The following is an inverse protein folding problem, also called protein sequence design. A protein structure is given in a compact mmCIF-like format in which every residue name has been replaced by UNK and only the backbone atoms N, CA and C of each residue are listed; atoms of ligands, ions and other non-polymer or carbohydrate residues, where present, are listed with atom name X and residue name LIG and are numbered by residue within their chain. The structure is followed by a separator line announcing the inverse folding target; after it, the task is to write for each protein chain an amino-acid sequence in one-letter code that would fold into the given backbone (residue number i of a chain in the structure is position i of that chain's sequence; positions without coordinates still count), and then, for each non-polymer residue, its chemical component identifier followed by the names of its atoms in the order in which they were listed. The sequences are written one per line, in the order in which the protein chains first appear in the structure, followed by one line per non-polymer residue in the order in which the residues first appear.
data_IF_262623766192
#
_entry.id   IF_262623766192
#
_cell.length_a   1.000
_cell.length_b   1.000
_cell.length_c   1.000
_cell.angle_alpha   90.00
_cell.angle_beta   90.00
_cell.angle_gamma   90.00
#
_symmetry.space_group_name_H-M   'P 1'
#
loop_
_entity.id
_entity.type
_entity.pdbx_description
1 polymer ?
#
# COMPACT_ATOMS: atom_id res chain seq x y z
N UNK A 1 -17.59 2.13 -4.16
CA UNK A 1 -16.73 3.06 -4.50
C UNK A 1 -15.02 2.65 -4.04
N UNK A 2 -14.43 2.35 -5.39
CA UNK A 2 -13.00 1.73 -4.66
C UNK A 2 -11.84 3.08 -5.32
N UNK A 3 -11.24 3.58 -4.30
CA UNK A 3 -10.62 4.68 -4.23
C UNK A 3 -8.94 3.97 -4.46
N UNK A 4 -8.55 4.30 -5.88
CA UNK A 4 -7.22 3.30 -5.91
C UNK A 4 -6.21 4.91 -6.27
N UNK A 5 -6.64 5.69 -6.79
CA UNK A 5 -6.06 7.00 -7.16
C UNK A 5 -5.26 7.99 -5.85
N UNK A 6 -3.93 7.89 -6.47
CA UNK A 6 -3.11 8.37 -5.49
C UNK A 6 -1.63 8.78 -6.34
N UNK A 7 -0.91 9.96 -6.22
CA UNK A 7 0.78 9.83 -6.48
C UNK A 7 1.53 8.80 -5.37
N UNK A 8 2.08 7.71 -5.67
CA UNK A 8 2.61 6.75 -5.02
C UNK A 8 4.27 6.76 -5.42
N UNK A 9 4.76 7.68 -5.72
CA UNK A 9 6.28 7.99 -5.82
C UNK A 9 6.73 8.64 -4.97
N UNK A 10 7.70 7.84 -3.79
CA UNK A 10 7.85 8.40 -2.83
C UNK A 10 9.09 9.56 -3.29
N UNK A 11 9.63 9.81 -4.49
CA UNK A 11 10.56 10.97 -4.18
C UNK A 11 9.82 12.31 -5.16
N UNK A 12 8.75 12.15 -6.32
CA UNK A 12 7.86 12.66 -6.35
C UNK A 12 6.86 13.60 -4.99
N UNK A 13 6.59 12.75 -3.98
CA UNK A 13 5.97 12.99 -2.67
C UNK A 13 6.44 14.48 -1.74
N UNK A 14 7.82 13.63 -1.77
CA UNK A 14 8.62 14.58 -1.14
C UNK A 14 9.28 15.59 -1.81
N UNK A 15 9.60 16.08 -3.23
CA UNK A 15 9.76 17.26 -4.33
C UNK A 15 8.53 18.08 -4.14
N UNK A 16 7.44 17.62 -4.33
CA UNK A 16 6.48 18.22 -4.40
C UNK A 16 5.23 17.75 -3.22
N UNK A 17 5.51 18.24 -2.05
CA UNK A 17 4.77 18.05 -1.05
C UNK A 17 3.13 18.19 -1.08
N UNK A 18 2.94 19.67 -1.83
CA UNK A 18 2.07 20.07 -1.95
C UNK A 18 0.77 19.69 -3.16
N UNK A 19 1.28 18.95 -4.04
CA UNK A 19 0.75 18.34 -5.18
C UNK A 19 0.44 16.76 -4.14
N UNK A 20 0.98 15.88 -4.04
CA UNK A 20 1.03 15.08 -2.72
C UNK A 20 -0.30 15.20 -1.46
N UNK A 21 -0.23 16.34 -1.35
CA UNK A 21 -1.31 16.65 0.01
C UNK A 21 -2.59 16.85 -0.77
N UNK A 22 -2.66 17.74 -1.73
CA UNK A 22 -4.09 18.03 -2.37
C UNK A 22 -4.62 16.73 -3.18
N UNK A 23 -3.74 15.83 -3.67
CA UNK A 23 -4.45 14.72 -4.06
C UNK A 23 -4.57 13.50 -3.54
N UNK A 24 -3.86 12.97 -2.73
CA UNK A 24 -3.85 11.91 -1.41
C UNK A 24 -4.59 11.80 -0.23
N UNK A 25 -4.73 13.79 -0.03
CA UNK A 25 -5.49 14.04 1.05
C UNK A 25 -6.67 14.89 0.97
N UNK A 26 -6.53 15.45 0.57
CA UNK A 26 -7.57 16.38 0.07
C UNK A 26 -8.64 15.50 -0.62
N UNK A 27 -7.79 15.39 -2.27
CA UNK A 27 -8.84 14.25 -3.17
C UNK A 27 -9.40 13.22 -2.19
N UNK A 28 -8.73 12.64 -1.02
CA UNK A 28 -9.53 11.54 -0.50
C UNK A 28 -10.73 12.19 0.32
N UNK A 29 -10.05 13.47 1.01
CA UNK A 29 -11.17 14.39 1.85
C UNK A 29 -12.57 14.58 0.61
N UNK A 30 -12.12 14.94 0.04
CA UNK A 30 -13.63 15.44 -1.07
C UNK A 30 -14.26 13.97 -1.46
N UNK A 31 -14.06 13.10 -1.83
CA UNK A 31 -14.71 11.80 -1.75
C UNK A 31 -15.41 11.28 -0.85
N UNK A 32 -14.76 11.46 0.22
CA UNK A 32 -15.46 11.38 2.04
C UNK A 32 -16.64 12.42 1.96
N UNK A 33 -16.33 13.76 2.05
CA UNK A 33 -17.41 14.52 1.74
C UNK A 33 -18.72 14.02 1.54
N UNK A 34 -18.02 14.18 -0.01
CA UNK A 34 -19.66 13.55 -1.16
C UNK A 34 -19.99 12.73 -0.76
N UNK A 35 -19.52 11.49 -0.23
CA UNK A 35 -20.25 10.04 0.47
C UNK A 35 -20.88 10.48 1.40
N UNK A 36 -20.45 11.33 2.43
CA UNK A 36 -21.40 11.73 3.26
C UNK A 36 -22.47 12.28 3.39
N UNK A 37 -22.96 13.17 2.25
CA UNK A 37 -23.30 14.17 1.83
C UNK A 37 -24.52 13.28 1.05
N UNK A 38 -24.21 12.43 -0.16
CA UNK A 38 -25.04 12.17 -0.79
C UNK A 38 -25.46 11.16 -0.48
N UNK A 39 -24.84 9.54 -0.20
CA UNK A 39 -24.94 8.52 0.34
C UNK A 39 -24.29 7.75 1.45
N UNK A 40 -24.46 7.92 2.96
CA UNK A 40 -23.67 7.53 4.00
C UNK A 40 -23.14 6.11 3.66
N UNK A 41 -24.66 4.82 3.42
CA UNK A 41 -24.34 3.44 3.23
C UNK A 41 -23.37 2.91 1.91
N UNK A 42 -22.53 3.71 1.23
CA UNK A 42 -22.30 3.53 0.10
C UNK A 42 -21.26 2.45 0.57
N UNK A 43 -21.05 1.65 0.07
CA UNK A 43 -19.49 0.80 0.29
C UNK A 43 -18.27 1.18 -0.08
N UNK A 44 -17.14 1.99 0.45
CA UNK A 44 -15.98 2.29 0.45
C UNK A 44 -14.70 1.62 0.65
N UNK A 45 -14.06 1.87 -0.61
CA UNK A 45 -13.17 0.48 -0.31
C UNK A 45 -11.85 1.71 -0.79
N UNK A 46 -10.84 1.84 0.21
CA UNK A 46 -9.61 2.43 0.30
C UNK A 46 -8.46 1.88 -0.16
N UNK A 47 -7.35 1.61 -0.75
CA UNK A 47 -6.26 0.79 -1.13
C UNK A 47 -5.10 1.98 -0.44
N UNK A 48 -4.88 1.66 0.59
CA UNK A 48 -3.54 1.97 1.37
C UNK A 48 -2.47 1.20 1.05
N UNK A 49 -1.19 1.59 2.00
CA UNK A 49 0.32 1.28 1.42
C UNK A 49 0.75 0.20 2.73
N UNK A 50 1.32 -0.70 2.93
CA UNK A 50 2.39 -0.91 4.04
C UNK A 50 3.48 0.09 4.39
N UNK A 51 3.68 1.08 3.76
CA UNK A 51 4.54 2.06 3.95
C UNK A 51 4.28 2.62 4.86
N UNK A 52 3.04 2.57 5.46
CA UNK A 52 2.78 3.45 6.66
C UNK A 52 2.77 2.97 8.26
N UNK A 53 3.86 2.37 8.01
CA UNK A 53 4.99 1.15 9.28
C UNK A 53 6.06 1.88 9.37
N UNK A 54 7.06 1.66 10.44
CA UNK A 54 8.03 2.31 9.92
C UNK A 54 9.08 1.48 9.36
N UNK A 55 8.84 0.05 9.39
CA UNK A 55 9.99 -0.68 8.53
C UNK A 55 11.12 -1.38 9.61
N UNK A 56 10.67 -1.09 10.60
CA UNK A 56 11.54 -1.83 12.13
C UNK A 56 11.72 -3.28 12.24
N UNK A 57 10.51 -4.05 12.11
CA UNK A 57 10.37 -5.27 12.30
C UNK A 57 9.45 -6.19 11.41
N UNK A 58 8.99 -5.31 10.52
CA UNK A 58 8.17 -5.97 9.53
C UNK A 58 6.95 -7.09 10.02
N UNK A 59 6.19 -7.75 8.82
CA UNK A 59 5.18 -8.83 9.60
C UNK A 59 3.92 -7.94 10.24
N UNK A 60 3.88 -6.74 10.20
CA UNK A 60 2.89 -5.70 10.20
C UNK A 60 1.47 -6.33 10.79
N UNK A 61 0.43 -6.36 11.00
CA UNK A 61 -0.68 -7.15 11.35
C UNK A 61 -1.74 -5.77 11.60
N UNK A 62 -2.89 -6.02 11.24
CA UNK A 62 -3.56 -4.32 11.47
C UNK A 62 -3.96 -3.91 12.75
N UNK A 63 -3.68 -4.96 14.07
CA UNK A 63 -3.33 -3.69 15.14
C UNK A 63 -2.67 -3.11 15.33
N UNK A 64 -1.13 -3.69 14.53
CA UNK A 64 0.29 -2.29 14.83
C UNK A 64 -0.38 -1.43 14.41
N UNK A 65 0.60 -0.20 15.01
CA UNK A 65 0.57 1.36 15.43
C UNK A 65 1.13 1.48 14.00
N UNK A 66 0.82 2.48 12.88
CA UNK A 66 1.85 3.10 11.75
C UNK A 66 2.40 4.38 12.52
N UNK A 67 3.30 4.05 12.22
CA UNK A 67 4.67 5.35 12.37
C UNK A 67 5.52 5.64 10.70
N UNK A 68 4.84 6.36 9.70
CA UNK A 68 5.31 6.79 8.34
C UNK A 68 6.52 7.39 8.17
N UNK A 69 7.69 6.93 8.05
CA UNK A 69 8.67 7.64 7.48
C UNK A 69 9.04 8.25 6.56
N UNK A 70 8.33 9.01 5.96
CA UNK A 70 8.04 9.65 4.52
C UNK A 70 6.71 10.57 4.08
N UNK A 71 7.12 11.46 3.19
CA UNK A 71 5.74 11.84 2.77
C UNK A 71 4.87 11.05 2.49
N UNK A 72 4.74 10.25 1.23
CA UNK A 72 3.95 9.35 0.82
C UNK A 72 3.32 9.11 1.94
N UNK A 73 4.30 8.05 2.93
CA UNK A 73 3.23 7.48 3.51
C UNK A 73 2.22 7.90 4.65
N UNK A 74 2.88 9.16 4.91
CA UNK A 74 2.15 10.25 5.47
C UNK A 74 1.14 10.41 5.50
N UNK A 75 1.17 10.88 3.59
CA UNK A 75 -0.48 11.66 2.93
C UNK A 75 -1.34 10.07 2.88
N UNK A 76 -0.93 8.98 2.61
CA UNK A 76 -1.55 7.61 2.60
C UNK A 76 -2.37 7.64 4.34
N UNK A 77 -1.45 7.42 5.36
CA UNK A 77 -2.24 7.31 6.38
C UNK A 77 -3.13 8.48 6.69
N UNK A 78 -2.84 9.53 6.55
CA UNK A 78 -4.09 10.75 6.49
C UNK A 78 -5.32 10.36 6.10
N UNK A 79 -5.01 9.64 4.46
CA UNK A 79 -6.53 9.48 3.84
C UNK A 79 -6.66 8.13 4.68
N UNK A 80 -6.31 7.12 5.20
CA UNK A 80 -6.82 6.40 6.11
C UNK A 80 -8.11 6.87 7.43
N UNK A 81 -7.14 8.07 8.30
CA UNK A 81 -8.21 8.74 9.12
C UNK A 81 -9.28 9.49 8.20
N UNK A 82 -9.00 9.86 6.99
CA UNK A 82 -9.94 10.46 6.43
C UNK A 82 -11.26 9.62 5.86
N UNK A 83 -10.58 8.34 5.59
CA UNK A 83 -12.04 7.06 5.31
C UNK A 83 -12.69 6.77 6.75
N UNK A 84 -11.77 6.58 8.09
CA UNK A 84 -12.55 6.11 8.90
C UNK A 84 -13.55 7.12 9.53
N UNK A 85 -14.18 8.29 9.04
CA UNK A 85 -15.12 8.55 8.70
C UNK A 85 -16.47 8.19 8.13
N UNK A 86 -16.49 7.09 7.51
CA UNK A 86 -17.41 6.55 6.54
C UNK A 86 -17.46 5.08 7.74
N UNK A 87 -18.70 4.93 7.76
CA UNK A 87 -19.24 3.57 9.03
C UNK A 87 -19.46 2.07 7.96
N UNK A 88 -19.50 2.57 6.54
CA UNK A 88 -19.06 1.13 5.33
C UNK A 88 -17.91 1.96 4.97
N UNK A 89 -16.59 1.42 5.11
CA UNK A 89 -15.75 1.54 4.61
C UNK A 89 -14.66 0.58 5.05
N UNK A 90 -13.67 -0.04 4.20
CA UNK A 90 -12.77 -0.87 4.46
C UNK A 90 -11.45 -0.46 3.70
N UNK A 91 -10.55 -0.10 4.97
CA UNK A 91 -9.30 0.25 4.48
C UNK A 91 -8.53 -1.16 4.05
N UNK A 92 -7.55 -0.98 2.60
CA UNK A 92 -6.46 -2.43 2.11
C UNK A 92 -5.38 -1.46 2.63
N UNK A 93 -4.35 -2.21 3.66
CA UNK A 93 -2.69 -2.02 3.35
C UNK A 93 -2.28 -3.42 2.84
N UNK A 94 -1.45 -3.03 1.49
CA UNK A 94 -1.37 -4.06 0.83
C UNK A 94 -0.22 -2.85 0.14
N UNK A 95 0.98 -4.52 -0.65
CA UNK A 95 2.26 -4.11 -1.24
C UNK A 95 1.79 -4.59 -2.43
N UNK A 96 1.73 -4.59 -3.85
CA UNK A 96 1.73 -4.91 -5.21
C UNK A 96 2.25 -4.48 -5.81
N UNK A 97 3.02 -4.62 -7.33
CA UNK A 97 3.45 -4.67 -8.21
C UNK A 97 2.60 -4.48 -9.31
N UNK A 98 3.16 -4.59 -10.80
CA UNK A 98 2.39 -4.79 -12.08
C UNK A 98 3.50 -6.09 -12.96
N UNK A 99 2.52 -6.92 -13.13
CA UNK A 99 3.08 -8.30 -13.57
C UNK A 99 4.18 -8.13 -14.99
N UNK A 100 4.52 -6.54 -15.24
CA UNK A 100 5.26 -6.35 -16.57
C UNK A 100 6.59 -6.16 -15.89
N UNK A 101 7.83 -6.06 -16.78
CA UNK A 101 9.17 -6.22 -16.54
C UNK A 101 9.41 -4.96 -15.53
N UNK A 102 10.36 -5.59 -14.50
CA UNK A 102 11.36 -4.48 -13.98
C UNK A 102 11.43 -3.32 -14.14
N UNK A 103 10.73 -1.82 -14.17
CA UNK A 103 11.04 -0.63 -14.39
C UNK A 103 12.45 0.18 -14.34
N UNK A 104 13.25 -0.55 -13.32
CA UNK A 104 14.90 -0.17 -12.68
C UNK A 104 15.91 -1.15 -13.36
N UNK A 105 17.30 -0.39 -13.29
CA UNK A 105 17.99 -0.88 -14.13
C UNK A 105 17.95 -2.54 -12.62
N UNK A 106 17.76 -1.64 -11.07
CA UNK A 106 18.51 -3.00 -9.93
C UNK A 106 17.14 -2.73 -9.59
N UNK A 107 16.99 -3.97 -8.00
CA UNK A 107 15.94 -4.00 -6.76
C UNK A 107 17.01 -4.34 -5.58
N UNK A 108 16.13 -4.04 -4.77
CA UNK A 108 16.70 -4.10 -3.16
C UNK A 108 17.14 -5.45 -2.79
N UNK A 109 17.98 -5.72 -2.63
CA UNK A 109 18.33 -7.29 -1.74
C UNK A 109 18.03 -7.24 -0.41
N UNK A 110 17.57 -5.54 0.29
CA UNK A 110 17.42 -5.84 1.60
C UNK A 110 16.53 -4.72 2.46
N UNK A 111 15.72 -4.90 1.36
CA UNK A 111 14.07 -3.82 1.39
C UNK A 111 12.99 -5.41 0.90
N UNK A 112 12.52 -5.52 2.24
CA UNK A 112 11.37 -7.00 2.22
C UNK A 112 10.16 -6.31 2.31
N UNK A 113 9.22 -7.38 2.08
CA UNK A 113 7.64 -7.17 1.81
C UNK A 113 7.07 -8.53 1.31
N UNK A 114 5.90 -8.41 1.55
CA UNK A 114 4.96 -9.58 1.41
C UNK A 114 4.00 -9.54 0.07
N UNK A 115 4.95 -9.09 -1.07
CA UNK A 115 4.69 -8.53 -2.56
C UNK A 115 3.46 -9.65 -2.61
N UNK A 116 2.16 -8.85 -3.85
CA UNK A 116 1.34 -9.03 -4.58
C UNK A 116 1.56 -8.52 -5.87
N UNK A 117 0.87 -9.55 -6.97
CA UNK A 117 0.67 -8.69 -8.43
C UNK A 117 -0.92 -8.26 -8.34
N UNK A 118 -1.15 -7.01 -8.65
CA UNK A 118 -2.02 -6.18 -9.13
C UNK A 118 -3.53 -6.92 -8.91
N UNK A 119 -3.16 -8.07 -9.93
CA UNK A 119 -3.92 -9.13 -10.18
C UNK A 119 -4.89 -9.85 -9.12
N UNK A 120 -3.80 -10.06 -7.92
CA UNK A 120 -3.99 -10.97 -7.03
C UNK A 120 -5.03 -10.29 -5.67
N UNK A 121 -4.62 -8.41 -6.04
CA UNK A 121 -5.37 -7.40 -5.10
C UNK A 121 -6.22 -7.72 -5.42
N UNK A 122 -6.85 -7.30 -6.93
CA UNK A 122 -8.27 -7.11 -7.46
C UNK A 122 -9.10 -8.45 -7.06
N UNK A 123 -8.76 -9.49 -7.01
CA UNK A 123 -9.20 -10.61 -5.94
C UNK A 123 -9.44 -10.77 -4.97
N UNK A 124 -8.27 -10.29 -4.16
CA UNK A 124 -8.92 -9.96 -2.76
C UNK A 124 -9.58 -8.90 -2.56
N UNK A 125 -9.65 -7.83 -3.11
CA UNK A 125 -10.50 -6.80 -2.70
C UNK A 125 -12.21 -7.21 -3.08
N UNK A 126 -12.39 -7.93 -4.12
CA UNK A 126 -13.42 -8.34 -5.04
C UNK A 126 -14.12 -9.83 -3.68
N UNK A 127 -13.20 -10.35 -3.17
CA UNK A 127 -14.21 -11.48 -2.36
C UNK A 127 -13.83 -10.66 -0.65
N UNK A 128 -13.48 -9.42 -0.37
CA UNK A 128 -13.60 -8.59 0.68
C UNK A 128 -14.98 -7.87 0.28
N UNK A 129 -15.42 -7.46 -0.84
CA UNK A 129 -16.66 -7.32 -0.94
C UNK A 129 -17.68 -7.89 -0.56
N UNK A 130 -17.58 -9.11 -1.42
CA UNK A 130 -18.47 -10.21 -1.31
C UNK A 130 -18.59 -10.72 -0.13
N UNK A 131 -17.35 -10.79 1.11
CA UNK A 131 -18.01 -10.94 2.63
C UNK A 131 -18.28 -9.73 3.28
N UNK A 132 -18.58 -8.38 2.79
CA UNK A 132 -19.24 -7.32 3.28
C UNK A 132 -17.99 -6.77 4.72
N UNK A 133 -17.02 -6.88 4.08
CA UNK A 133 -15.63 -6.76 5.57
C UNK A 133 -16.00 -5.20 5.58
N UNK A 134 -15.75 -4.87 7.02
CA UNK A 134 -15.35 -3.41 6.99
C UNK A 134 -13.98 -3.25 7.78
N UNK A 135 -13.53 -1.65 7.93
CA UNK A 135 -12.50 -1.52 8.99
C UNK A 135 -11.04 -1.70 8.19
N UNK A 136 -9.93 -2.16 8.89
CA UNK A 136 -9.26 -1.97 8.66
C UNK A 136 -8.46 -3.69 7.86
N UNK A 137 -8.01 -3.83 6.98
CA UNK A 137 -7.71 -5.40 6.31
C UNK A 137 -6.73 -5.18 5.87
N UNK A 138 -5.62 -6.12 5.60
CA UNK A 138 -4.75 -6.30 5.12
C UNK A 138 -4.46 -7.52 3.82
N UNK A 139 -4.78 -7.05 2.77
CA UNK A 139 -4.01 -7.86 1.30
C UNK A 139 -2.93 -8.20 1.40
N UNK A 140 -2.26 -9.14 1.76
CA UNK A 140 -1.17 -9.85 1.88
C UNK A 140 -0.51 -11.11 0.77
N UNK A 141 0.90 -11.39 0.38
CA UNK A 141 1.10 -12.34 0.32
C UNK A 141 1.50 -13.60 1.36
N UNK A 142 1.49 -14.65 0.55
CA UNK A 142 2.19 -15.78 2.02
C UNK A 142 3.17 -16.04 1.86
N UNK A 143 4.26 -15.12 1.72
CA UNK A 143 5.73 -15.18 1.75
C UNK A 143 6.57 -13.82 1.61
N UNK A 144 7.41 -13.46 2.84
CA UNK A 144 7.90 -12.54 2.47
C UNK A 144 9.35 -12.55 1.78
N UNK A 145 9.82 -11.08 0.70
CA UNK A 145 10.52 -11.73 -0.23
C UNK A 145 11.10 -10.33 -0.35
N UNK A 146 12.50 -10.37 -0.90
CA UNK A 146 13.73 -8.94 -0.73
C UNK A 146 12.14 -8.41 -2.11
N UNK A 147 12.89 -6.95 -2.47
CA UNK A 147 12.28 -6.47 -3.38
C UNK A 147 13.13 -7.05 -4.63
N UNK A 148 14.29 -7.63 -4.73
CA UNK A 148 15.21 -8.00 -5.61
C UNK A 148 14.87 -9.28 -6.04
N UNK A 149 14.22 -10.45 -5.14
CA UNK A 149 13.74 -11.69 -5.65
C UNK A 149 12.29 -11.59 -6.22
N UNK A 150 11.59 -10.20 -6.18
CA UNK A 150 10.38 -10.31 -6.88
C UNK A 150 10.60 -9.50 -8.09
N UNK A 151 11.56 -8.79 -8.58
CA UNK A 151 11.71 -7.98 -9.77
C UNK A 151 12.51 -9.45 -10.51
N UNK A 152 13.22 -10.60 -9.72
CA UNK A 152 13.50 -11.44 -10.75
C UNK A 152 12.22 -12.27 -11.39
N UNK A 153 11.10 -12.44 -10.74
CA UNK A 153 9.57 -12.88 -11.15
C UNK A 153 9.86 -12.51 -12.92
N UNK A 154 9.93 -11.27 -12.83
CA UNK A 154 9.08 -10.12 -14.16
C UNK A 154 11.07 -10.20 -15.04
N UNK A 155 11.96 -10.08 -14.47
CA UNK A 155 13.16 -9.18 -14.89
C UNK A 155 14.60 -10.19 -14.37
N UNK A 156 14.86 -11.69 -14.61
CA UNK A 156 15.96 -12.29 -14.43
C UNK A 156 17.05 -11.76 -14.07
N UNK A 157 17.42 -10.56 -15.42
CA UNK A 157 18.52 -10.77 -15.44
C UNK A 157 18.99 -8.66 -14.52
N UNK A 158 17.71 -8.56 -13.57
CA UNK A 158 17.72 -6.98 -12.57
C UNK A 158 19.25 -7.41 -11.55
N UNK A 159 19.74 -6.28 -11.60
CA UNK A 159 21.00 -6.47 -10.86
C UNK A 159 20.63 -5.98 -9.70
N UNK A 160 21.24 -6.90 -8.70
CA UNK A 160 20.98 -6.28 -7.12
C UNK A 160 22.07 -4.70 -6.66
N UNK A 161 21.39 -4.22 -5.98
CA UNK A 161 21.37 -3.35 -4.89
C UNK A 161 21.37 -3.23 -3.59
N UNK A 162 22.31 -2.62 -2.67
CA UNK A 162 21.63 -2.30 -1.21
C UNK A 162 20.67 -0.85 -0.99
N UNK A 163 20.17 -0.32 0.30
CA UNK A 163 19.72 0.56 0.58
C UNK A 163 20.36 1.62 0.85
N UNK A 164 21.63 1.42 1.23
CA UNK A 164 22.65 2.55 1.42
C UNK A 164 23.51 2.84 0.23
N UNK A 165 23.73 2.17 -1.11
CA UNK A 165 23.40 2.66 -2.62
C UNK A 165 22.20 3.61 -3.00
N UNK A 166 21.26 3.81 -2.12
CA UNK A 166 20.09 4.64 -2.85
C UNK A 166 20.20 5.76 -2.49
N UNK A 167 20.68 6.68 -3.44
CA UNK A 167 20.51 8.55 -3.55
C UNK A 167 19.02 8.64 -3.52
N UNK A 168 18.26 8.46 -2.58
CA UNK A 168 17.02 9.26 -2.41
C UNK A 168 16.03 9.46 -1.49
N UNK A 169 14.96 9.64 -1.29
CA UNK A 169 14.15 9.57 0.09
C UNK A 169 14.02 8.62 1.04
N UNK A 170 14.32 8.67 2.40
CA UNK A 170 13.92 7.81 3.06
C UNK A 170 12.86 6.44 2.65
N UNK A 171 13.29 5.37 2.65
CA UNK A 171 12.06 4.62 1.99
C UNK A 171 12.03 3.41 3.54
N UNK A 172 10.87 2.95 3.56
CA UNK A 172 10.59 1.58 4.54
C UNK A 172 11.27 0.73 4.08
N UNK A 173 12.05 0.12 4.97
CA UNK A 173 12.70 -0.76 4.72
C UNK A 173 12.21 -1.89 4.91
N UNK A 174 11.89 -3.02 5.52
CA UNK A 174 10.84 -3.82 6.10
C UNK A 174 8.91 -3.32 5.96
N UNK A 175 8.60 -4.01 4.55
CA UNK A 175 7.35 -3.60 4.68
C UNK A 175 6.09 -4.75 4.18
N UNK A 176 6.51 -6.11 4.86
CA UNK A 176 6.18 -7.40 5.28
C UNK A 176 4.90 -7.45 6.01
N UNK A 177 4.13 -7.70 5.90
CA UNK A 177 2.20 -7.31 6.86
C UNK A 177 2.00 -8.65 6.58
N UNK A 178 1.63 -8.79 7.72
CA UNK A 178 0.73 -10.26 8.33
C UNK A 178 -1.09 -9.80 8.13
N UNK A 179 -1.51 -10.77 8.13
CA UNK A 179 -3.29 -10.30 8.53
C UNK A 179 -4.05 -11.40 9.67
N UNK A 180 -4.64 -11.10 10.07
CA UNK A 180 -5.28 -11.64 11.68
C UNK A 180 -6.44 -11.75 11.16
N UNK A 181 -6.84 -10.91 9.96
CA UNK A 181 -8.81 -10.71 9.84
C UNK A 181 -9.05 -10.55 8.47
N UNK A 182 -7.67 -11.66 7.77
CA UNK A 182 -8.21 -12.05 5.76
C UNK A 182 -6.85 -12.60 5.83
N UNK A 183 -7.05 -14.39 4.83
CA UNK A 183 -6.28 -14.72 4.47
C UNK A 183 -5.14 -14.47 3.36
N UNK A 184 -3.89 -15.13 3.30
CA UNK A 184 -2.76 -14.94 2.65
C UNK A 184 -2.96 -15.36 1.11
N UNK A 185 -2.42 -14.77 0.37
CA UNK A 185 -2.20 -14.81 -0.71
C UNK A 185 -1.24 -15.66 -1.96
N UNK A 186 -1.03 -16.65 -2.74
CA UNK A 186 0.14 -16.91 -3.10
C UNK A 186 0.32 -15.24 -4.64
N UNK A 187 1.79 -15.12 -4.76
CA UNK A 187 2.35 -14.39 -5.90
C UNK A 187 2.21 -15.60 -6.94
N UNK A 188 0.93 -15.37 -7.45
CA UNK A 188 1.29 -16.03 -9.09
C UNK A 188 1.39 -14.88 -10.69
#
# INVERSE_FOLDING_TARGET
IIHTAAITSVRLCEENKTLAWNTNVKGTKNLVDYVLKSNPKIKFVYVSTACVFDGHYGMYDEDDIPYPKNFYALTKLLGESEISKLTNSVIIRTNFVSKKPWPYPAAFTDRFGTYLFASNVAIGIKEILENDLCGFVHIVGNKKISMYELAKITTPNVLPMKIDEYDGPTLTMDMSLDSKRWKKYSLN
#
